data_IF_760241658791
#
_entry.id   IF_760241658791
#
_cell.length_a   1.000
_cell.length_b   1.000
_cell.length_c   1.000
_cell.angle_alpha   90.00
_cell.angle_beta   90.00
_cell.angle_gamma   90.00
#
_symmetry.space_group_name_H-M   'P 1'
#
loop_
_entity.id
_entity.type
_entity.pdbx_description
1 polymer ?
#
# COMPACT_ATOMS: atom_id res chain seq x y z
N UNK A 1 -13.74 4.44 8.94
CA UNK A 1 -12.77 4.12 10.25
C UNK A 1 -11.80 5.66 9.47
N UNK A 2 -11.58 6.35 10.91
CA UNK A 2 -10.79 7.40 10.52
C UNK A 2 -9.79 7.45 11.89
N UNK A 3 -8.34 7.95 11.37
CA UNK A 3 -7.19 7.57 12.29
C UNK A 3 -6.55 8.89 12.47
N UNK A 4 -6.21 9.84 13.50
CA UNK A 4 -5.13 10.49 13.44
C UNK A 4 -3.87 10.38 13.55
N UNK A 5 -3.22 11.09 12.67
CA UNK A 5 -2.22 10.84 12.44
C UNK A 5 -1.26 12.01 12.88
N UNK A 6 -0.68 11.67 14.14
CA UNK A 6 -0.13 13.16 14.86
C UNK A 6 0.89 13.74 14.16
N UNK A 7 1.86 12.80 13.78
CA UNK A 7 3.91 12.94 13.45
C UNK A 7 4.03 11.74 12.61
N UNK A 8 4.81 11.56 11.91
CA UNK A 8 5.93 10.60 11.40
C UNK A 8 5.48 9.37 12.14
N UNK A 9 6.24 8.82 13.14
CA UNK A 9 5.66 7.79 14.12
C UNK A 9 4.59 7.16 14.01
N UNK A 10 3.44 7.76 14.39
CA UNK A 10 2.02 7.63 13.87
C UNK A 10 1.83 6.95 12.98
N UNK A 11 2.34 7.60 11.76
CA UNK A 11 2.13 6.94 10.11
C UNK A 11 2.80 5.63 10.08
N UNK A 12 3.81 5.78 10.74
CA UNK A 12 5.04 4.70 11.06
C UNK A 12 4.18 3.16 11.21
N UNK A 13 3.69 3.45 12.89
CA UNK A 13 2.80 2.79 13.58
C UNK A 13 1.50 2.09 12.78
N UNK A 14 1.26 3.03 12.02
CA UNK A 14 -0.17 2.52 11.42
C UNK A 14 0.21 1.17 10.31
N UNK A 15 1.24 1.87 9.78
CA UNK A 15 1.87 1.01 8.67
C UNK A 15 2.19 -0.57 9.37
N UNK A 16 3.25 -0.70 10.65
CA UNK A 16 3.59 -1.63 10.94
C UNK A 16 2.38 -2.69 11.24
N UNK A 17 1.33 -1.79 11.98
CA UNK A 17 0.12 -2.75 11.89
C UNK A 17 -0.25 -3.46 11.14
N UNK A 18 -0.53 -2.55 9.73
CA UNK A 18 -1.00 -3.07 8.66
C UNK A 18 0.12 -4.45 8.70
N UNK A 19 0.91 -4.26 8.13
CA UNK A 19 2.22 -5.68 8.15
C UNK A 19 1.90 -6.36 8.75
N UNK A 20 1.90 -6.13 10.11
CA UNK A 20 1.58 -7.55 10.76
C UNK A 20 0.17 -8.56 10.82
N UNK A 21 -0.22 -7.60 10.26
CA UNK A 21 -2.02 -8.00 10.51
C UNK A 21 -2.50 -8.84 9.06
N UNK A 22 -2.31 -8.16 7.55
CA UNK A 22 -2.58 -8.52 6.31
C UNK A 22 -2.10 -9.86 6.06
N UNK A 23 -3.38 -10.28 5.78
CA UNK A 23 -2.57 -12.01 4.89
C UNK A 23 -2.08 -12.04 4.12
N UNK A 24 -1.97 -13.43 3.11
CA UNK A 24 -1.48 -13.00 2.09
C UNK A 24 -2.51 -13.19 0.98
N UNK A 25 -2.19 -12.13 0.00
CA UNK A 25 -3.39 -11.70 -1.19
C UNK A 25 -3.98 -10.81 -1.29
N UNK A 26 -3.79 -9.70 0.49
CA UNK A 26 -4.33 -8.38 0.23
C UNK A 26 -3.84 -7.34 -0.54
N UNK A 27 -4.63 -7.16 -1.08
CA UNK A 27 -4.39 -5.28 -1.95
C UNK A 27 -4.58 -4.14 -1.14
N UNK A 28 -3.61 -3.24 -0.90
CA UNK A 28 -3.90 -1.76 -0.11
C UNK A 28 -3.91 -0.58 -1.54
N UNK A 29 -4.72 -0.03 -1.68
CA UNK A 29 -4.68 0.90 -2.40
C UNK A 29 -4.85 2.09 -1.87
N UNK A 30 -3.66 2.91 -1.76
CA UNK A 30 -3.13 4.20 -1.28
C UNK A 30 -3.72 5.25 -2.15
N UNK A 31 -4.18 6.77 -1.38
CA UNK A 31 -4.34 7.79 -2.18
C UNK A 31 -3.80 8.83 -1.16
N UNK A 32 -3.87 9.96 -1.94
CA UNK A 32 -3.31 11.23 -1.09
C UNK A 32 -2.67 11.88 -1.95
N UNK A 33 -2.40 13.49 -1.29
CA UNK A 33 -1.17 14.17 -2.36
C UNK A 33 0.06 14.25 -2.26
N UNK A 34 0.77 14.00 -3.11
CA UNK A 34 2.21 14.73 -2.90
C UNK A 34 2.60 14.96 -1.72
N UNK A 35 3.21 13.96 -0.54
CA UNK A 35 3.96 14.36 0.54
C UNK A 35 3.04 13.54 1.79
N UNK A 36 1.85 13.51 1.51
CA UNK A 36 1.03 12.98 2.94
C UNK A 36 1.23 12.05 3.63
N UNK A 37 2.47 11.55 3.33
CA UNK A 37 3.28 10.49 4.02
C UNK A 37 2.96 8.54 2.96
N UNK A 38 2.25 8.72 2.26
CA UNK A 38 2.29 7.38 1.20
C UNK A 38 3.27 6.48 1.65
N UNK A 39 4.23 6.85 1.51
CA UNK A 39 5.87 6.34 1.56
C UNK A 39 6.27 6.23 2.55
N UNK A 40 6.16 6.68 3.71
CA UNK A 40 6.15 6.30 5.02
C UNK A 40 5.04 5.49 5.31
N UNK A 41 3.90 5.45 5.25
CA UNK A 41 3.29 4.16 5.39
C UNK A 41 3.65 3.16 4.87
N UNK A 42 3.78 2.76 3.59
CA UNK A 42 4.36 1.88 3.08
C UNK A 42 5.96 1.11 3.95
N UNK A 43 6.55 2.14 4.49
CA UNK A 43 7.92 2.10 5.04
C UNK A 43 7.57 1.51 6.67
N UNK A 44 6.29 1.95 6.82
CA UNK A 44 5.85 1.00 8.45
C UNK A 44 5.21 -0.20 7.67
N UNK A 45 5.08 -0.34 6.86
CA UNK A 45 4.24 -1.66 6.86
C UNK A 45 5.26 -2.92 6.22
N UNK A 46 6.34 -2.30 5.64
CA UNK A 46 7.36 -3.11 5.30
C UNK A 46 8.47 -3.55 7.18
N UNK A 47 8.42 -2.86 8.13
CA UNK A 47 8.47 -3.05 9.11
C UNK A 47 7.62 -3.74 9.83
N UNK A 48 6.48 -4.32 9.51
CA UNK A 48 5.45 -4.86 10.30
C UNK A 48 5.14 -6.42 9.63
N UNK A 49 6.08 -6.36 8.27
CA UNK A 49 6.59 -7.70 7.48
C UNK A 49 8.42 -8.43 7.80
N UNK A 50 8.45 -7.03 8.77
CA UNK A 50 10.18 -7.67 9.42
C UNK A 50 11.09 -7.42 7.99
N UNK A 51 10.46 -6.35 7.05
CA UNK A 51 11.39 -6.05 6.12
C UNK A 51 12.28 -4.99 6.07
N UNK A 52 13.45 -4.73 6.06
CA UNK A 52 14.51 -3.27 6.07
C UNK A 52 14.64 -2.63 4.58
N UNK A 53 15.08 -1.13 4.49
CA UNK A 53 15.31 -0.72 3.62
C UNK A 53 14.73 -0.54 2.08
N UNK A 54 13.07 -0.18 2.57
CA UNK A 54 12.22 0.29 1.54
C UNK A 54 12.07 1.32 1.19
N UNK A 55 12.37 1.64 -0.07
CA UNK A 55 12.54 2.54 -0.74
C UNK A 55 11.55 3.27 -1.75
N UNK A 56 11.11 4.17 -2.02
CA UNK A 56 10.42 4.40 -2.96
C UNK A 56 10.39 3.96 -4.57
N UNK A 57 9.35 3.86 -5.20
CA UNK A 57 9.70 2.72 -6.51
C UNK A 57 9.75 4.09 -7.69
N UNK A 58 10.30 5.13 -7.39
CA UNK A 58 9.85 6.43 -8.02
C UNK A 58 10.42 6.01 -9.76
N UNK A 59 11.33 5.38 -9.41
CA UNK A 59 12.51 4.85 -10.69
C UNK A 59 12.30 3.52 -11.50
N UNK A 60 11.79 2.46 -10.37
CA UNK A 60 11.51 0.99 -10.90
C UNK A 60 9.89 0.95 -11.72
N UNK A 61 9.27 2.13 -10.77
CA UNK A 61 7.50 1.71 -10.89
C UNK A 61 7.00 0.27 -10.16
N UNK A 62 8.01 -0.67 -10.00
CA UNK A 62 7.64 -1.71 -8.49
C UNK A 62 8.80 -2.07 -8.29
N UNK A 63 8.79 -1.92 -6.38
CA UNK A 63 9.48 -2.84 -5.56
C UNK A 63 9.25 -4.07 -5.42
N UNK A 64 10.02 -4.94 -5.44
CA UNK A 64 9.59 -6.34 -4.84
C UNK A 64 10.56 -6.85 -3.56
N UNK A 65 9.98 -7.33 -2.70
CA UNK A 65 10.49 -7.64 -1.16
C UNK A 65 10.29 -8.93 -1.29
N UNK A 66 11.13 -9.79 -0.87
CA UNK A 66 10.66 -11.25 -0.63
C UNK A 66 10.96 -11.10 0.88
N UNK A 67 11.59 -11.08 1.42
CA UNK A 67 12.98 -11.39 2.77
C UNK A 67 11.66 -11.62 3.93
N UNK A 68 10.99 -10.59 3.80
CA UNK A 68 9.82 -10.61 5.17
C UNK A 68 8.60 -11.90 5.63
N UNK A 69 7.55 -11.24 6.42
CA UNK A 69 6.66 -12.90 6.38
C UNK A 69 6.33 -12.92 5.60
N UNK A 70 5.74 -11.93 4.45
CA UNK A 70 5.31 -11.94 3.13
C UNK A 70 5.65 -11.39 2.47
N UNK A 71 5.77 -11.77 1.05
CA UNK A 71 6.52 -10.66 -0.15
C UNK A 71 5.71 -9.31 -0.19
N UNK A 72 6.29 -8.56 -0.07
CA UNK A 72 5.74 -7.01 -0.48
C UNK A 72 5.80 -6.57 -1.65
N UNK A 73 4.96 -5.96 -2.46
CA UNK A 73 5.12 -5.62 -4.15
C UNK A 73 4.38 -4.32 -4.04
N UNK A 74 5.19 -3.44 -4.06
CA UNK A 74 5.08 -1.80 -3.98
C UNK A 74 5.27 -1.08 -5.28
N UNK A 75 3.61 -0.84 -6.04
CA UNK A 75 3.95 -0.20 -7.14
C UNK A 75 3.57 1.21 -6.97
N UNK A 76 4.25 2.30 -7.62
CA UNK A 76 3.80 3.27 -7.88
C UNK A 76 3.44 4.26 -9.31
N UNK A 77 2.08 4.22 -9.75
CA UNK A 77 1.88 4.41 -10.82
C UNK A 77 1.81 5.87 -11.47
N UNK A 78 2.75 6.50 -10.72
CA UNK A 78 2.39 8.57 -10.76
C UNK A 78 2.84 8.37 -12.30
N UNK A 79 3.53 7.72 -12.79
CA UNK A 79 4.64 8.73 -13.91
C UNK A 79 3.62 7.52 -15.52
N UNK A 80 2.72 7.22 -15.16
CA UNK A 80 1.63 5.81 -15.89
C UNK A 80 0.47 6.96 -16.55
N UNK A 81 0.16 6.45 -17.82
CA UNK A 81 -0.89 6.71 -17.97
C UNK A 81 -2.09 5.45 -17.62
N UNK A 82 -3.16 5.46 -17.55
CA UNK A 82 -3.93 4.48 -17.79
C UNK A 82 -4.04 3.28 -18.79
N UNK A 83 -3.48 3.50 -19.70
CA UNK A 83 -3.51 2.79 -20.50
C UNK A 83 -1.37 2.09 -20.90
N UNK A 84 -0.55 2.82 -20.28
CA UNK A 84 0.51 2.00 -19.63
C UNK A 84 0.66 0.92 -18.60
N UNK A 85 -0.49 1.46 -17.04
CA UNK A 85 -0.43 1.18 -16.55
C UNK A 85 -1.01 -0.56 -16.77
N UNK A 86 -2.16 -0.26 -17.64
CA UNK A 86 -2.84 -1.82 -18.35
C UNK A 86 -1.92 -2.42 -18.84
N UNK A 87 -0.76 -1.67 -19.87
CA UNK A 87 0.02 -3.11 -20.46
C UNK A 87 0.96 -4.03 -19.56
N UNK A 88 1.17 -3.41 -18.35
CA UNK A 88 1.86 -4.03 -17.30
C UNK A 88 1.38 -5.16 -16.51
N UNK A 89 0.14 -5.27 -17.14
CA UNK A 89 -1.02 -6.41 -16.42
C UNK A 89 -0.38 -6.94 -14.67
N UNK A 90 -0.61 -5.73 -13.72
CA UNK A 90 -0.19 -5.44 -12.50
C UNK A 90 -1.24 -6.91 -11.69
N UNK A 91 -2.52 -6.95 -12.33
CA UNK A 91 -3.08 -7.87 -11.89
C UNK A 91 -3.02 -9.55 -10.96
N UNK A 92 -1.55 -9.90 -12.25
CA UNK A 92 -0.88 -11.19 -11.95
C UNK A 92 -0.42 -10.91 -10.27
N UNK A 93 -0.57 -9.76 -9.69
CA UNK A 93 0.60 -9.78 -8.69
C UNK A 93 -0.73 -9.94 -7.52
N UNK A 94 -1.90 -10.13 -7.67
CA UNK A 94 -2.82 -10.22 -6.38
C UNK A 94 -3.87 -10.89 -6.88
N UNK A 95 -3.48 -11.67 -8.21
CA UNK A 95 -4.25 -13.05 -8.81
C UNK A 95 -3.40 -13.90 -8.55
N UNK A 96 -2.17 -14.00 -8.11
CA UNK A 96 -1.04 -15.01 -7.36
C UNK A 96 -0.40 -16.34 -8.70
N UNK A 97 -1.33 -15.80 -10.14
CA UNK A 97 -0.93 -17.28 -10.79
C UNK A 97 0.75 -17.74 -11.22
N UNK A 98 1.29 -16.35 -11.06
CA UNK A 98 2.81 -16.46 -11.31
C UNK A 98 3.88 -15.73 -9.94
N UNK A 99 3.42 -15.02 -9.17
CA UNK A 99 3.87 -14.53 -8.43
C UNK A 99 3.70 -15.01 -7.18
N UNK A 100 4.74 -15.28 -6.22
CA UNK A 100 4.48 -15.66 -4.61
C UNK A 100 2.92 -14.54 -3.98
N UNK A 101 1.59 -15.34 -3.22
CA UNK A 101 0.99 -14.29 -2.68
C UNK A 101 1.55 -13.74 -1.62
N UNK A 102 1.58 -12.18 -1.82
CA UNK A 102 1.87 -11.37 -0.71
C UNK A 102 1.21 -10.23 -0.53
N UNK A 103 1.34 -8.68 -0.02
CA UNK A 103 0.49 -7.78 -0.08
C UNK A 103 1.33 -6.95 -1.15
N UNK A 104 0.16 -6.38 -2.00
CA UNK A 104 0.34 -5.54 -3.41
C UNK A 104 -0.18 -4.10 -2.44
N UNK A 105 0.82 -3.02 -2.31
CA UNK A 105 0.74 -1.85 -2.09
C UNK A 105 0.71 -0.94 -3.48
N UNK A 106 -0.38 -0.22 -3.91
CA UNK A 106 -0.17 0.43 -5.11
C UNK A 106 -0.88 2.16 -4.71
N UNK A 107 0.37 2.96 -5.08
CA UNK A 107 0.32 4.52 -4.98
C UNK A 107 -0.67 4.51 -6.61
N UNK A 108 -1.06 5.71 -6.52
CA UNK A 108 -1.99 6.14 -7.81
C UNK A 108 -2.80 5.19 -8.36
N UNK A 109 -4.12 4.19 -7.60
CA UNK A 109 -4.13 3.31 -7.86
C UNK A 109 -5.14 3.80 -8.53
N UNK A 110 -5.74 4.92 -9.23
CA UNK A 110 -6.69 5.84 -10.01
C UNK A 110 -6.05 5.31 -11.55
N UNK A 111 -4.98 5.21 -11.80
CA UNK A 111 -4.49 4.96 -12.55
C UNK A 111 -4.65 3.12 -13.25
N UNK A 112 -5.31 2.36 -12.60
CA UNK A 112 -5.44 0.72 -12.82
C UNK A 112 -6.98 1.06 -13.63
N UNK A 113 -6.84 0.14 -14.88
CA UNK A 113 -7.71 -0.07 -15.03
C UNK A 113 -8.87 -0.96 -15.10
N UNK A 114 -7.71 -2.06 -14.01
CA UNK A 114 -8.85 -3.07 -13.36
C UNK A 114 -8.68 -2.74 -11.94
N UNK A 115 -9.80 -2.96 -11.08
CA UNK A 115 -9.35 -2.67 -9.35
C UNK A 115 -9.33 -4.35 -9.13
N UNK A 116 -8.20 -4.30 -7.81
CA UNK A 116 -8.65 -5.52 -7.47
C UNK A 116 -10.25 -6.09 -6.81
N UNK A 117 -10.80 -7.36 -6.73
CA UNK A 117 -11.65 -7.25 -5.97
C UNK A 117 -11.63 -6.75 -4.16
N UNK A 118 -12.52 -6.48 -3.64
CA UNK A 118 -12.77 -6.27 -2.54
C UNK A 118 -10.94 -5.66 -1.70
N UNK A 119 -10.51 -4.63 -2.12
CA UNK A 119 -9.42 -3.94 -1.48
C UNK A 119 -9.86 -3.23 -0.23
N UNK A 120 -8.29 -3.20 0.31
CA UNK A 120 -8.05 -2.08 1.17
C UNK A 120 -7.77 -0.54 0.73
N UNK A 121 -8.45 0.01 1.45
CA UNK A 121 -8.26 1.23 0.15
C UNK A 121 -8.42 2.84 1.57
N UNK A 122 -6.99 2.87 1.62
CA UNK A 122 -6.32 3.75 2.15
C UNK A 122 -6.10 5.51 1.82
N UNK A 123 -7.02 6.10 2.51
CA UNK A 123 -6.52 7.33 1.98
C UNK A 123 -5.89 8.62 2.98
N UNK A 124 -4.99 9.28 2.99
CA UNK A 124 -4.23 10.18 3.50
C UNK A 124 -4.24 11.59 3.17
N UNK A 125 -4.32 12.33 4.37
CA UNK A 125 -4.91 14.19 4.38
C UNK A 125 -4.22 14.60 4.62
N UNK A 126 -4.25 15.78 4.88
CA UNK A 126 -3.01 17.01 5.59
C UNK A 126 -4.26 17.23 6.69
N UNK A 127 -3.94 17.56 7.65
CA UNK A 127 -4.55 18.65 8.70
C UNK A 127 -3.89 20.01 8.63
N UNK A 128 -4.16 20.87 9.77
CA UNK A 128 -3.16 21.95 10.54
C UNK A 128 -1.87 21.37 11.05
N UNK A 129 -2.27 20.09 11.81
CA UNK A 129 -1.29 19.73 12.60
C UNK A 129 -1.66 18.30 12.04
N UNK A 130 -0.21 17.39 11.62
CA UNK A 130 -0.60 16.33 11.17
C UNK A 130 -1.08 15.92 9.98
N UNK A 131 -1.38 14.40 10.14
CA UNK A 131 -2.40 13.99 9.45
C UNK A 131 -3.33 13.19 9.83
N UNK A 132 -4.36 12.87 8.50
CA UNK A 132 -5.77 12.24 8.84
C UNK A 132 -5.58 10.78 7.61
N UNK A 133 -5.86 10.14 8.35
CA UNK A 133 -6.10 8.65 7.52
C UNK A 133 -7.70 7.79 7.54
N UNK A 134 -8.38 7.80 6.52
CA UNK A 134 -9.39 7.14 6.51
C UNK A 134 -9.29 5.75 5.39
N UNK A 135 -9.72 4.71 6.18
CA UNK A 135 -9.72 3.34 5.57
C UNK A 135 -11.10 2.91 5.77
N UNK A 136 -11.29 2.61 4.59
CA UNK A 136 -12.13 1.70 4.09
C UNK A 136 -11.94 0.01 3.78
N UNK A 137 -12.23 -0.36 4.90
CA UNK A 137 -12.15 -2.20 5.51
C UNK A 137 -12.80 -3.26 4.53
N UNK A 138 -12.63 -4.01 3.79
CA UNK A 138 -13.31 -4.63 3.40
C UNK A 138 -13.96 -6.12 4.01
N UNK A 139 -14.70 -6.41 3.97
CA UNK A 139 -15.99 -7.35 4.91
C UNK A 139 -15.09 -8.73 5.06
N UNK A 140 -13.98 -9.16 4.55
CA UNK A 140 -13.65 -10.45 4.63
C UNK A 140 -12.43 -9.90 5.72
N UNK A 141 -12.20 -8.96 5.86
CA UNK A 141 -10.68 -8.70 6.99
C UNK A 141 -11.38 -7.81 8.18
N UNK A 142 -10.61 -8.08 9.28
CA UNK A 142 -10.72 -8.15 10.04
C UNK A 142 -9.51 -7.38 11.13
N UNK A 143 -9.30 -6.25 10.93
CA UNK A 143 -8.11 -5.60 11.81
C UNK A 143 -8.60 -4.57 12.90
N UNK A 144 -7.11 -4.57 13.69
CA UNK A 144 -7.19 -4.27 15.21
C UNK A 144 -6.46 -3.21 14.85
N UNK A 145 -6.78 -1.82 14.86
CA UNK A 145 -5.96 -0.23 14.49
C UNK A 145 -6.11 0.64 15.81
#
# INVERSE_FOLDING_TARGET
MVIDLPDIQATLSLGRSLGQQLPAGSVLLLSGDLGAGKTTLVQGLGAGLGLTDIDSPTFTLINEYTKGRLPLYHIDLYRLSEAEADAMHLETYWEGEDVEPGIVAVEWSERLAYLPPEPLELSLSYLPKGRSAEIKVPTWLALDL
#
